data_IF_574586871923
#
_entry.id   IF_574586871923
#
_cell.length_a   1.000
_cell.length_b   1.000
_cell.length_c   1.000
_cell.angle_alpha   90.00
_cell.angle_beta   90.00
_cell.angle_gamma   90.00
#
_symmetry.space_group_name_H-M   'P 1'
#
loop_
_entity.id
_entity.type
_entity.pdbx_description
1 polymer ?
#
# COMPACT_ATOMS: atom_id res chain seq x y z
N UNK A 1 0.55 -23.49 -14.35
CA UNK A 1 -0.21 -23.26 -13.27
C UNK A 1 -0.30 -21.91 -12.29
N UNK A 2 -1.45 -21.94 -11.52
CA UNK A 2 -1.96 -20.61 -10.94
C UNK A 2 -1.63 -19.76 -10.59
N UNK A 3 -1.60 -18.69 -11.30
CA UNK A 3 -1.40 -16.79 -10.72
C UNK A 3 -1.74 -16.99 -9.56
N UNK A 4 -1.09 -16.53 -8.75
CA UNK A 4 -1.71 -15.73 -7.98
C UNK A 4 -2.21 -14.51 -8.46
N UNK A 5 -3.79 -14.05 -7.91
CA UNK A 5 -4.09 -12.55 -8.69
C UNK A 5 -3.87 -11.74 -7.41
N UNK A 6 -3.32 -10.63 -6.87
CA UNK A 6 -3.30 -9.74 -5.99
C UNK A 6 -4.53 -8.61 -6.56
N UNK A 7 -5.04 -8.13 -5.12
CA UNK A 7 -5.86 -7.31 -5.46
C UNK A 7 -5.44 -5.73 -5.18
N UNK A 8 -5.50 -5.08 -6.31
CA UNK A 8 -5.33 -3.79 -6.35
C UNK A 8 -5.89 -3.01 -6.01
N UNK A 9 -5.85 -2.08 -4.95
CA UNK A 9 -7.08 -0.75 -4.38
C UNK A 9 -6.28 0.39 -4.04
N UNK A 10 -6.93 1.05 -4.25
CA UNK A 10 -6.63 2.86 -4.15
C UNK A 10 -6.68 3.07 -2.55
N UNK A 11 -5.88 3.46 -1.74
CA UNK A 11 -5.84 3.79 -0.56
C UNK A 11 -5.75 5.42 -0.21
N UNK A 12 -5.68 6.04 0.89
CA UNK A 12 -5.02 6.92 1.02
C UNK A 12 -3.93 6.58 2.68
N UNK A 13 -2.94 7.20 2.57
CA UNK A 13 -2.13 7.27 3.53
C UNK A 13 -2.56 7.69 4.85
N UNK A 14 -2.72 7.33 6.21
CA UNK A 14 -3.26 8.03 7.37
C UNK A 14 -2.36 8.45 8.36
N UNK A 15 -1.22 7.96 8.30
CA UNK A 15 0.05 7.87 9.25
C UNK A 15 1.68 6.60 8.59
N UNK A 16 2.81 7.45 9.02
CA UNK A 16 3.90 6.80 8.88
C UNK A 16 4.52 5.82 10.18
N UNK A 17 4.74 4.81 9.83
CA UNK A 17 4.59 3.71 11.46
C UNK A 17 6.47 4.09 10.88
N UNK A 18 6.51 3.16 11.89
CA UNK A 18 8.33 2.06 11.49
C UNK A 18 9.02 1.46 10.41
N UNK A 19 10.03 1.29 10.28
CA UNK A 19 10.22 0.33 9.36
C UNK A 19 9.35 0.27 7.91
N UNK A 20 9.71 1.90 7.32
CA UNK A 20 9.00 1.83 5.95
C UNK A 20 7.95 1.44 5.58
N UNK A 21 7.04 1.32 7.24
CA UNK A 21 5.48 0.66 7.08
C UNK A 21 4.38 1.94 6.67
N UNK A 22 3.55 1.88 6.73
CA UNK A 22 2.47 3.04 6.73
C UNK A 22 1.40 2.00 7.05
N UNK A 23 0.24 2.89 7.56
CA UNK A 23 -1.36 3.02 8.21
C UNK A 23 -1.84 3.32 6.59
N UNK A 24 -2.74 2.48 5.95
CA UNK A 24 -3.61 3.37 4.88
C UNK A 24 -5.17 3.02 5.07
N UNK A 25 -5.89 3.79 4.68
CA UNK A 25 -7.23 3.53 4.73
C UNK A 25 -7.44 3.23 3.14
N UNK A 26 -8.45 1.74 2.90
CA UNK A 26 -8.52 1.17 1.51
C UNK A 26 -10.09 2.28 0.75
N UNK A 27 -10.06 2.59 -0.20
CA UNK A 27 -11.49 3.13 -0.33
C UNK A 27 -13.07 2.70 0.43
N UNK A 28 -12.48 0.67 0.57
CA UNK A 28 -13.71 0.21 1.25
C UNK A 28 -14.02 0.94 2.70
N UNK A 29 -12.99 1.85 3.08
CA UNK A 29 -13.25 1.99 4.53
C UNK A 29 -12.16 1.27 5.24
N UNK A 30 -11.46 -0.08 5.10
CA UNK A 30 -10.55 -0.83 5.81
C UNK A 30 -9.59 -0.09 5.76
N UNK A 31 -9.05 -0.08 7.01
CA UNK A 31 -7.65 0.42 7.50
C UNK A 31 -6.34 -0.96 7.32
N UNK A 32 -5.31 -0.85 6.30
CA UNK A 32 -4.62 -1.95 6.72
C UNK A 32 -3.06 -1.02 6.88
N UNK A 33 -2.31 -2.26 6.90
CA UNK A 33 -0.70 -1.99 7.18
C UNK A 33 -0.15 -2.36 5.97
N UNK A 34 0.45 -1.28 5.67
CA UNK A 34 1.69 -1.62 3.80
C UNK A 34 3.03 -1.18 4.15
N UNK A 35 3.39 -1.88 3.04
CA UNK A 35 4.66 -1.14 3.13
C UNK A 35 5.35 -0.61 1.78
N UNK A 36 6.00 0.11 1.35
CA UNK A 36 6.75 0.47 0.34
C UNK A 36 7.42 -0.48 -0.83
N UNK A 37 6.80 -0.92 -1.83
CA UNK A 37 7.64 -1.52 -2.49
C UNK A 37 9.04 -1.28 -2.82
N UNK A 38 9.64 -2.46 -3.35
CA UNK A 38 11.56 -2.00 -3.52
C UNK A 38 11.71 -1.35 -4.85
N UNK A 39 10.53 -1.21 -5.42
CA UNK A 39 10.89 -0.49 -6.63
C UNK A 39 10.49 0.90 -6.54
N UNK A 40 9.69 1.24 -5.44
CA UNK A 40 9.35 2.59 -4.95
C UNK A 40 10.21 3.01 -4.16
N UNK A 41 11.26 2.45 -3.37
CA UNK A 41 12.12 2.58 -2.32
C UNK A 41 13.39 3.01 -3.21
N UNK A 42 13.30 2.57 -4.56
CA UNK A 42 14.80 2.70 -5.36
C UNK A 42 14.40 3.99 -6.05
N UNK A 43 13.37 4.75 -5.75
CA UNK A 43 13.03 5.92 -6.95
C UNK A 43 13.01 7.29 -5.64
N UNK A 44 12.97 6.64 -4.49
CA UNK A 44 13.26 7.74 -3.16
C UNK A 44 12.15 8.33 -3.32
N UNK A 45 10.84 7.70 -3.35
CA UNK A 45 9.32 8.44 -3.40
C UNK A 45 8.73 8.18 -2.34
N UNK A 46 8.76 9.79 -1.78
CA UNK A 46 8.33 10.51 -0.44
C UNK A 46 6.86 10.34 -0.36
N UNK A 47 6.68 9.84 0.33
CA UNK A 47 5.07 9.28 0.87
C UNK A 47 4.56 10.24 2.18
N UNK A 48 3.56 10.75 1.96
CA UNK A 48 3.13 11.59 3.05
C UNK A 48 1.44 11.41 3.49
N UNK A 49 1.50 11.79 4.83
CA UNK A 49 -0.13 11.70 4.82
C UNK A 49 -0.85 12.60 4.24
N UNK A 50 -2.17 11.22 3.77
CA UNK A 50 -2.77 11.90 2.78
C UNK A 50 -2.87 11.68 1.53
N UNK A 51 -1.77 11.07 1.33
CA UNK A 51 -1.32 11.10 -0.13
C UNK A 51 -2.46 9.17 -0.56
N UNK A 52 -2.96 9.81 -1.99
CA UNK A 52 -3.15 8.40 -2.47
C UNK A 52 -2.51 7.56 -3.24
N UNK A 53 -2.38 6.59 -2.84
CA UNK A 53 -1.35 5.30 -3.27
C UNK A 53 -2.49 4.20 -4.19
N UNK A 54 -1.77 3.14 -4.57
CA UNK A 54 -2.36 1.70 -5.53
C UNK A 54 -1.32 1.17 -3.80
N UNK A 55 -2.74 0.14 -3.43
CA UNK A 55 -1.85 -0.82 -2.89
C UNK A 55 -2.45 -2.11 -3.15
N UNK A 56 -1.48 -2.91 -3.14
CA UNK A 56 -1.59 -4.45 -3.98
C UNK A 56 -1.78 -5.44 -2.10
N UNK A 57 -2.90 -6.13 -2.71
CA UNK A 57 -3.47 -6.96 -1.26
C UNK A 57 -3.37 -8.60 -1.76
N UNK A 58 -2.58 -9.46 -0.76
CA UNK A 58 -2.83 -11.14 -1.21
C UNK A 58 -4.33 -11.45 -1.03
N UNK A 59 -4.71 -12.20 -1.71
CA UNK A 59 -6.21 -13.00 -1.33
C UNK A 59 -6.27 -13.76 0.27
N UNK A 60 -4.75 -13.84 0.49
CA UNK A 60 -4.73 -14.86 1.41
C UNK A 60 -4.37 -13.95 2.60
N UNK A 61 -4.41 -12.46 2.75
CA UNK A 61 -4.05 -11.91 3.81
C UNK A 61 -4.70 -10.17 3.60
N UNK A 62 -5.57 -10.13 3.93
CA UNK A 62 -5.76 -8.79 3.15
C UNK A 62 -5.80 -7.63 4.24
N UNK A 63 -5.33 -7.65 5.46
CA UNK A 63 -4.90 -7.11 6.49
C UNK A 63 -3.48 -5.93 6.10
N UNK A 64 -2.74 -6.77 5.80
CA UNK A 64 -1.56 -6.40 4.98
C UNK A 64 -1.38 -5.73 3.56
N UNK A 65 -0.60 -4.81 3.26
CA UNK A 65 -0.58 -5.19 1.89
C UNK A 65 0.88 -4.31 1.25
N UNK A 66 0.97 -3.84 0.11
CA UNK A 66 1.94 -3.25 -0.73
C UNK A 66 2.09 -2.27 -1.78
N UNK A 67 2.52 -0.62 -0.88
CA UNK A 67 2.31 0.10 -1.94
C UNK A 67 3.37 -0.23 -3.24
N UNK A 68 2.34 0.28 -4.41
CA UNK A 68 3.11 -0.24 -5.47
C UNK A 68 3.27 1.26 -6.35
N UNK A 69 2.39 1.79 -6.03
CA UNK A 69 2.15 3.28 -6.99
C UNK A 69 1.57 4.22 -6.13
N UNK A 70 2.51 5.65 -6.21
CA UNK A 70 1.63 7.07 -5.43
C UNK A 70 1.14 7.56 -6.43
N UNK A 71 -0.19 7.96 -6.24
CA UNK A 71 -0.76 9.32 -7.67
C UNK A 71 -1.17 10.47 -6.65
N UNK A 72 -0.51 11.08 -7.51
CA UNK A 72 -0.09 12.70 -7.45
C UNK A 72 -1.51 13.68 -7.15
#
# INVERSE_FOLDING_TARGET
>A
MAKEENIEIQGTIIEPLPNAMFRVELENGQVILAYVSGKMRMHFIKILPGDKVLVELSPYDLTKGRITYRFK
#
